data_IF_312491207176
#
_entry.id   IF_312491207176
#
_cell.length_a   1.000
_cell.length_b   1.000
_cell.length_c   1.000
_cell.angle_alpha   90.00
_cell.angle_beta   90.00
_cell.angle_gamma   90.00
#
_symmetry.space_group_name_H-M   'P 1'
#
loop_
_entity.id
_entity.type
_entity.pdbx_description
1 polymer ?
#
# COMPACT_ATOMS: atom_id res chain seq x y z
N UNK A 1 -30.94 -22.19 -24.07
CA UNK A 1 -29.34 -21.99 -23.22
C UNK A 1 -28.75 -23.13 -23.85
N UNK A 2 -27.45 -22.40 -24.43
CA UNK A 2 -26.57 -23.68 -24.56
C UNK A 2 -26.01 -24.10 -23.67
N UNK A 3 -25.51 -25.18 -23.73
CA UNK A 3 -24.79 -26.14 -22.51
C UNK A 3 -23.68 -25.66 -22.19
N UNK A 4 -23.12 -24.00 -22.32
CA UNK A 4 -21.96 -23.41 -21.76
C UNK A 4 -22.37 -21.67 -21.17
N UNK A 5 -24.09 -21.86 -20.93
CA UNK A 5 -24.15 -20.05 -20.08
C UNK A 5 -24.17 -20.41 -18.28
N UNK A 6 -23.31 -19.30 -18.21
CA UNK A 6 -23.83 -19.52 -16.87
C UNK A 6 -24.99 -18.98 -16.20
N UNK A 7 -25.61 -20.01 -15.15
CA UNK A 7 -26.45 -19.74 -14.39
C UNK A 7 -26.78 -18.06 -14.03
N UNK A 8 -27.97 -17.50 -14.22
CA UNK A 8 -27.95 -16.04 -13.89
C UNK A 8 -29.24 -15.86 -12.74
N UNK A 9 -28.99 -15.85 -11.86
CA UNK A 9 -29.87 -15.90 -10.33
C UNK A 9 -29.82 -14.19 -10.35
N UNK A 10 -31.40 -14.39 -10.72
CA UNK A 10 -32.41 -12.61 -10.90
C UNK A 10 -32.84 -12.77 -9.09
N UNK A 11 -32.41 -11.69 -8.18
CA UNK A 11 -32.96 -11.46 -6.96
C UNK A 11 -33.50 -9.94 -7.00
N UNK A 12 -33.99 -9.66 -5.56
CA UNK A 12 -34.08 -8.86 -5.60
C UNK A 12 -32.99 -7.74 -5.06
N UNK A 13 -33.11 -6.54 -5.24
CA UNK A 13 -31.75 -5.58 -5.22
C UNK A 13 -31.35 -5.79 -4.06
N UNK A 14 -29.85 -5.56 -3.10
CA UNK A 14 -29.84 -5.35 -2.17
C UNK A 14 -29.69 -4.08 -1.73
N UNK A 15 -30.55 -2.89 -1.10
CA UNK A 15 -30.81 -1.83 -0.78
C UNK A 15 -30.31 -1.40 0.71
N UNK A 16 -29.90 -2.76 1.56
CA UNK A 16 -29.51 -2.48 2.93
C UNK A 16 -27.96 -3.05 2.83
N UNK A 17 -27.72 -2.59 3.88
CA UNK A 17 -26.48 -2.89 4.30
C UNK A 17 -26.78 -4.01 5.07
N UNK A 18 -25.81 -4.98 5.48
CA UNK A 18 -25.78 -6.30 6.32
C UNK A 18 -24.75 -7.34 5.98
N UNK A 19 -24.56 -8.45 6.79
CA UNK A 19 -24.45 -9.93 6.11
C UNK A 19 -25.89 -10.46 5.31
N UNK A 20 -25.69 -10.73 4.15
CA UNK A 20 -26.23 -11.94 3.60
C UNK A 20 -26.01 -12.91 3.60
N UNK A 21 -26.95 -14.32 4.14
CA UNK A 21 -26.61 -15.66 3.68
C UNK A 21 -27.27 -16.24 2.13
N UNK A 22 -26.51 -16.11 1.13
CA UNK A 22 -26.86 -16.82 0.06
C UNK A 22 -26.95 -18.44 -0.20
N UNK A 23 -28.01 -18.45 -0.28
CA UNK A 23 -28.52 -20.47 -0.26
C UNK A 23 -28.71 -20.44 -1.77
N UNK A 24 -27.89 -21.42 -2.43
CA UNK A 24 -27.89 -22.21 -3.71
C UNK A 24 -28.40 -23.44 -3.49
N UNK A 25 -29.33 -23.84 -3.74
CA UNK A 25 -29.76 -25.60 -4.35
C UNK A 25 -29.86 -25.94 -5.24
N UNK A 26 -28.94 -26.62 -6.17
CA UNK A 26 -29.19 -27.00 -7.34
C UNK A 26 -30.16 -28.63 -7.09
N UNK A 27 -31.40 -28.03 -7.98
CA UNK A 27 -32.33 -29.11 -7.84
C UNK A 27 -32.93 -29.94 -9.21
N UNK A 28 -31.74 -29.81 -9.57
CA UNK A 28 -32.12 -30.59 -11.50
C UNK A 28 -30.66 -30.52 -12.41
N UNK A 29 -29.99 -31.23 -12.75
CA UNK A 29 -28.96 -31.33 -13.87
C UNK A 29 -29.31 -31.87 -15.30
N UNK A 30 -28.80 -31.14 -16.35
CA UNK A 30 -29.08 -31.42 -17.68
C UNK A 30 -30.36 -31.29 -18.06
N UNK A 31 -31.22 -31.64 -17.34
CA UNK A 31 -32.75 -31.30 -18.11
C UNK A 31 -33.94 -30.61 -16.78
N UNK A 32 -34.43 -30.12 -16.97
CA UNK A 32 -35.93 -29.21 -16.34
C UNK A 32 -36.53 -29.98 -15.47
N UNK A 33 -36.55 -31.55 -16.03
CA UNK A 33 -37.58 -32.42 -15.78
C UNK A 33 -36.68 -33.78 -15.38
N UNK A 34 -35.79 -33.64 -15.17
CA UNK A 34 -34.80 -34.14 -14.20
C UNK A 34 -34.66 -33.69 -12.87
N UNK A 35 -35.00 -33.55 -11.81
CA UNK A 35 -34.84 -33.46 -10.43
C UNK A 35 -33.34 -34.67 -9.79
N UNK A 36 -32.68 -33.94 -8.99
CA UNK A 36 -31.45 -34.69 -8.51
C UNK A 36 -32.46 -35.25 -7.36
N UNK A 37 -31.81 -36.71 -6.85
CA UNK A 37 -31.99 -37.26 -6.07
C UNK A 37 -31.61 -36.66 -4.45
N UNK A 38 -31.02 -36.18 -4.35
CA UNK A 38 -31.22 -35.04 -3.12
C UNK A 38 -30.23 -33.64 -3.74
N UNK A 39 -30.90 -32.67 -3.06
CA UNK A 39 -30.43 -31.47 -3.69
C UNK A 39 -29.06 -31.11 -3.04
N UNK A 40 -27.91 -30.75 -4.02
CA UNK A 40 -26.50 -29.83 -3.33
C UNK A 40 -27.05 -28.59 -3.15
N UNK A 41 -26.54 -28.30 -1.95
CA UNK A 41 -26.44 -27.23 -1.24
C UNK A 41 -24.97 -26.61 -1.43
N UNK A 42 -25.39 -25.28 -1.63
CA UNK A 42 -24.20 -24.30 -1.32
C UNK A 42 -24.66 -23.14 -0.81
N UNK A 43 -23.66 -22.68 0.39
CA UNK A 43 -24.15 -21.35 1.29
C UNK A 43 -22.67 -20.38 1.16
N UNK A 44 -23.29 -19.64 0.94
CA UNK A 44 -21.98 -18.36 0.78
C UNK A 44 -22.73 -16.92 1.73
N UNK A 45 -21.70 -16.17 2.30
CA UNK A 45 -22.05 -15.18 3.11
C UNK A 45 -21.77 -13.64 1.93
N UNK A 46 -22.60 -12.87 2.16
CA UNK A 46 -22.29 -11.64 1.19
C UNK A 46 -21.90 -10.47 2.27
N UNK A 47 -21.19 -9.58 2.48
CA UNK A 47 -21.11 -8.21 3.09
C UNK A 47 -21.85 -6.93 2.39
N UNK A 48 -22.76 -6.47 2.15
CA UNK A 48 -22.91 -5.36 2.32
C UNK A 48 -22.45 -3.59 3.15
N UNK A 49 -21.40 -3.08 2.96
CA UNK A 49 -20.74 -2.35 3.76
C UNK A 49 -21.92 -1.10 3.87
N UNK A 50 -22.18 -0.57 5.48
CA UNK A 50 -22.76 0.43 5.26
C UNK A 50 -21.98 1.59 4.91
N UNK A 51 -22.51 3.13 4.63
CA UNK A 51 -21.48 3.93 4.52
C UNK A 51 -21.71 5.22 5.51
N UNK A 52 -20.76 5.75 6.44
CA UNK A 52 -21.04 6.89 7.00
C UNK A 52 -19.79 7.78 6.22
N UNK A 53 -20.54 8.88 6.58
CA UNK A 53 -19.70 10.59 6.14
C UNK A 53 -19.25 11.37 7.35
N UNK A 54 -18.41 11.77 7.47
CA UNK A 54 -17.29 12.24 8.16
C UNK A 54 -16.81 13.33 7.70
N UNK A 55 -16.09 14.87 8.39
CA UNK A 55 -16.20 15.95 7.92
C UNK A 55 -14.86 16.38 8.86
N UNK A 56 -13.60 16.37 8.44
CA UNK A 56 -12.08 16.83 9.03
C UNK A 56 -12.08 18.28 8.42
N UNK A 57 -11.93 19.17 9.02
CA UNK A 57 -11.38 20.27 9.28
C UNK A 57 -9.67 20.77 8.77
N UNK A 58 -8.90 21.30 8.21
CA UNK A 58 -7.40 21.46 8.40
C UNK A 58 -7.09 22.68 7.44
N UNK A 59 -6.21 23.62 8.10
CA UNK A 59 -6.39 24.84 7.51
C UNK A 59 -7.60 25.76 7.33
N UNK A 60 -9.31 25.66 7.89
CA UNK A 60 -10.26 26.17 7.73
C UNK A 60 -10.56 25.69 6.48
N UNK A 61 -10.85 24.54 5.95
CA UNK A 61 -11.02 23.86 4.90
C UNK A 61 -11.37 22.85 5.25
N UNK A 62 -12.70 22.29 5.27
CA UNK A 62 -13.86 20.89 5.06
C UNK A 62 -13.61 20.20 4.77
N UNK A 63 -13.13 18.63 4.58
CA UNK A 63 -12.60 17.53 3.65
C UNK A 63 -13.85 16.64 4.28
N UNK A 64 -14.36 16.06 2.74
CA UNK A 64 -15.22 14.84 3.67
C UNK A 64 -14.37 13.76 3.61
N UNK A 65 -14.79 12.99 4.57
CA UNK A 65 -14.26 11.34 4.91
C UNK A 65 -15.37 10.54 4.77
N UNK A 66 -15.44 9.43 3.69
CA UNK A 66 -16.53 8.61 3.81
C UNK A 66 -15.78 6.99 4.31
N UNK A 67 -16.54 6.89 4.97
CA UNK A 67 -16.19 5.16 5.88
C UNK A 67 -17.47 3.88 5.64
N UNK A 68 -16.50 3.20 4.79
CA UNK A 68 -17.11 1.89 4.74
C UNK A 68 -17.17 1.14 5.52
N UNK A 69 -18.33 0.49 6.35
CA UNK A 69 -18.20 0.02 7.73
C UNK A 69 -18.93 -1.75 7.14
N UNK A 70 -17.69 -2.66 6.95
CA UNK A 70 -18.07 -4.13 7.02
C UNK A 70 -18.79 -4.69 8.31
N UNK A 71 -18.53 -3.63 9.21
CA UNK A 71 -19.14 -4.13 10.70
C UNK A 71 -20.16 -3.10 11.01
N UNK A 72 -20.20 -2.95 12.33
CA UNK A 72 -20.93 -1.58 13.13
C UNK A 72 -20.45 -0.30 12.76
N UNK A 73 -20.92 0.27 12.27
CA UNK A 73 -20.67 2.10 12.03
C UNK A 73 -19.26 2.43 13.34
N UNK A 74 -18.47 3.23 12.88
CA UNK A 74 -17.94 3.69 13.20
C UNK A 74 -18.36 5.26 13.96
N UNK A 75 -17.85 5.64 15.67
CA UNK A 75 -18.18 6.51 15.98
C UNK A 75 -17.28 7.57 16.25
N UNK A 76 -17.03 9.07 16.94
CA UNK A 76 -15.98 9.77 17.23
C UNK A 76 -14.73 10.40 16.13
N UNK A 77 -15.23 9.99 14.67
CA UNK A 77 -13.78 10.20 13.92
C UNK A 77 -13.60 11.55 14.32
N UNK A 78 -12.23 11.89 14.39
CA UNK A 78 -11.61 12.85 14.98
C UNK A 78 -10.42 12.91 14.12
N UNK A 79 -9.51 14.26 13.50
CA UNK A 79 -8.28 13.92 12.99
C UNK A 79 -7.66 14.96 14.09
N UNK A 80 -5.90 14.77 14.06
CA UNK A 80 -5.13 15.24 15.10
C UNK A 80 -4.07 15.93 14.07
N UNK A 81 -4.44 17.07 13.67
CA UNK A 81 -2.97 18.20 12.74
C UNK A 81 -1.74 18.08 13.34
N UNK A 82 -1.65 17.53 14.85
CA UNK A 82 -0.36 17.80 15.24
C UNK A 82 0.80 16.28 14.69
N UNK A 83 -0.09 15.38 14.93
CA UNK A 83 0.17 13.80 14.49
C UNK A 83 0.05 13.28 13.21
N UNK A 84 -0.71 14.50 12.30
CA UNK A 84 -1.80 13.62 11.13
C UNK A 84 -2.40 12.58 11.22
N UNK A 85 -3.02 12.12 12.50
CA UNK A 85 -3.63 10.96 13.00
C UNK A 85 -4.75 11.02 13.00
N UNK A 86 -5.63 9.70 12.65
CA UNK A 86 -7.47 9.98 12.44
C UNK A 86 -7.30 9.19 14.03
N UNK A 87 -8.28 9.76 14.84
CA UNK A 87 -8.90 8.79 16.50
C UNK A 87 -10.50 8.56 15.90
N UNK A 88 -10.36 7.27 15.92
CA UNK A 88 -12.15 6.62 16.19
C UNK A 88 -12.78 6.07 16.98
N UNK A 89 -13.83 5.49 17.05
CA UNK A 89 -14.10 4.54 18.62
C UNK A 89 -14.68 3.50 17.38
N UNK A 90 -14.29 2.35 17.72
CA UNK A 90 -15.63 1.21 16.95
C UNK A 90 -16.43 0.37 17.83
N UNK A 91 -17.50 0.62 17.54
CA UNK A 91 -18.65 -0.18 18.69
C UNK A 91 -18.29 -2.02 18.54
N UNK A 92 -17.98 -2.74 19.62
CA UNK A 92 -17.71 -3.98 19.76
C UNK A 92 -17.90 -5.11 20.63
N UNK A 93 -18.62 -6.02 20.93
CA UNK A 93 -19.36 -6.69 21.71
C UNK A 93 -18.35 -8.14 21.88
N UNK A 94 -18.04 -8.10 23.10
CA UNK A 94 -16.96 -8.95 23.17
C UNK A 94 -17.60 -10.00 23.53
N UNK A 95 -18.57 -10.75 23.86
CA UNK A 95 -19.40 -11.99 23.71
C UNK A 95 -19.29 -12.83 23.34
N UNK A 96 -18.66 -12.22 21.47
CA UNK A 96 -18.89 -12.54 20.04
C UNK A 96 -17.43 -12.45 19.39
N UNK A 97 -16.25 -12.73 20.28
CA UNK A 97 -14.89 -12.61 19.83
C UNK A 97 -15.03 -13.36 19.50
N UNK A 98 -15.43 -15.03 19.71
CA UNK A 98 -15.00 -16.35 18.88
C UNK A 98 -15.22 -17.01 17.55
N UNK A 99 -16.52 -15.54 17.26
CA UNK A 99 -17.37 -15.84 16.40
C UNK A 99 -17.02 -14.71 15.05
N UNK A 100 -16.15 -13.71 15.67
CA UNK A 100 -15.75 -12.51 14.87
C UNK A 100 -14.68 -13.00 13.66
N UNK A 101 -14.67 -13.55 12.39
CA UNK A 101 -13.47 -13.70 11.73
C UNK A 101 -12.53 -12.36 11.47
N UNK A 102 -12.96 -11.46 11.23
CA UNK A 102 -12.10 -10.17 11.10
C UNK A 102 -13.10 -8.87 11.20
N UNK A 103 -12.65 -7.71 11.20
CA UNK A 103 -13.09 -6.42 11.39
C UNK A 103 -12.86 -6.04 10.18
N UNK A 104 -13.74 -5.37 9.76
CA UNK A 104 -13.13 -3.98 8.41
C UNK A 104 -13.52 -2.54 8.18
N UNK A 105 -13.05 -1.65 7.84
CA UNK A 105 -13.06 -0.57 7.56
C UNK A 105 -12.42 0.16 6.31
N UNK A 106 -13.17 0.81 5.24
CA UNK A 106 -12.50 1.53 4.54
C UNK A 106 -12.71 2.90 4.66
N UNK A 107 -11.36 3.42 4.55
CA UNK A 107 -11.82 5.36 5.35
C UNK A 107 -10.98 6.23 3.50
N UNK A 108 -12.29 6.56 3.09
CA UNK A 108 -11.88 7.38 1.38
C UNK A 108 -11.67 9.07 1.89
N UNK A 109 -10.71 9.01 1.39
CA UNK A 109 -10.15 10.53 1.61
C UNK A 109 -9.86 11.05 0.66
N UNK A 110 -10.08 12.80 0.02
CA UNK A 110 -10.04 13.52 -1.23
C UNK A 110 -8.46 13.15 -1.27
N UNK A 111 -8.20 12.99 -2.56
CA UNK A 111 -6.88 12.81 -2.85
C UNK A 111 -6.10 13.95 -2.49
N UNK A 112 -6.57 15.35 -2.52
CA UNK A 112 -6.23 16.53 -2.57
C UNK A 112 -5.87 16.86 -1.23
N UNK A 113 -6.06 16.23 0.03
CA UNK A 113 -6.13 16.15 1.51
C UNK A 113 -4.51 16.52 1.91
N UNK A 114 -4.27 17.44 2.16
CA UNK A 114 -2.81 17.96 2.55
C UNK A 114 -2.25 17.24 2.85
N UNK A 115 -2.58 16.66 4.59
CA UNK A 115 -1.95 16.03 5.63
C UNK A 115 -1.33 14.74 5.05
N UNK A 116 -2.68 14.14 4.05
CA UNK A 116 -1.86 12.91 3.58
C UNK A 116 -1.34 13.12 2.27
N UNK A 117 -0.40 14.31 1.49
CA UNK A 117 0.01 14.07 0.55
C UNK A 117 1.24 13.65 0.80
N UNK A 118 2.33 12.65 -0.23
CA UNK A 118 2.96 11.97 0.03
C UNK A 118 3.08 11.26 1.06
N UNK A 119 2.35 10.72 1.83
CA UNK A 119 2.32 9.29 2.46
C UNK A 119 2.28 8.28 2.10
N UNK A 120 3.50 6.98 2.23
CA UNK A 120 3.57 5.72 1.60
C UNK A 120 3.00 4.73 2.37
N UNK A 121 2.53 4.64 3.91
CA UNK A 121 2.23 3.66 4.57
C UNK A 121 1.46 4.22 5.80
N UNK A 122 0.19 4.28 6.18
CA UNK A 122 0.02 4.10 7.87
C UNK A 122 0.07 2.67 8.75
N UNK A 123 0.16 3.43 9.80
CA UNK A 123 -0.09 2.11 10.96
C UNK A 123 -0.98 2.26 12.02
N UNK A 124 -1.73 1.49 12.55
CA UNK A 124 -3.00 1.63 13.56
C UNK A 124 -2.58 1.16 14.63
N UNK A 125 -3.00 1.44 15.79
CA UNK A 125 -2.99 1.52 16.97
C UNK A 125 -4.34 1.21 17.52
N UNK A 126 -4.42 -0.03 18.61
CA UNK A 126 -5.76 -0.18 19.01
C UNK A 126 -5.56 -0.06 20.89
N UNK A 127 -6.55 0.55 21.16
CA UNK A 127 -6.28 1.27 22.91
C UNK A 127 -5.00 1.36 23.36
N UNK A 128 -4.32 2.18 22.91
CA UNK A 128 -2.99 3.16 23.12
C UNK A 128 -1.71 1.20 23.60
N UNK A 129 -2.04 0.14 23.23
CA UNK A 129 -0.84 -1.00 23.19
C UNK A 129 -0.61 -1.95 22.30
N UNK A 130 -1.99 -2.13 21.54
CA UNK A 130 -1.68 -2.77 20.19
C UNK A 130 -1.59 -1.71 18.88
N UNK A 131 -0.02 -2.21 18.73
CA UNK A 131 -0.24 -2.22 16.98
C UNK A 131 -0.74 -2.93 15.95
N UNK A 132 -1.26 -2.74 14.83
CA UNK A 132 -1.74 -3.07 13.83
C UNK A 132 -0.67 -2.73 12.43
N UNK A 133 0.41 -3.30 12.49
CA UNK A 133 1.21 -2.67 11.46
C UNK A 133 0.60 -3.32 10.16
N UNK A 134 -0.12 -4.67 10.05
CA UNK A 134 -0.16 -5.07 8.77
C UNK A 134 -2.06 -5.10 8.26
N UNK A 135 -2.69 -4.68 9.63
CA UNK A 135 -4.18 -4.49 9.65
C UNK A 135 -4.14 -2.93 8.85
N UNK A 136 -3.54 -2.57 8.06
CA UNK A 136 -3.67 -1.26 7.27
C UNK A 136 -2.98 -1.48 5.94
N UNK A 137 -3.81 -1.20 5.06
CA UNK A 137 -3.28 -0.78 3.67
C UNK A 137 -3.52 0.27 2.96
N UNK A 138 -2.71 1.17 2.82
CA UNK A 138 -3.26 2.21 2.08
C UNK A 138 -2.87 2.04 0.33
N UNK A 139 -4.29 2.55 -0.47
CA UNK A 139 -4.34 2.41 -1.57
C UNK A 139 -4.81 3.62 -2.08
N UNK A 140 -3.82 4.50 -2.80
CA UNK A 140 -4.02 5.77 -3.35
C UNK A 140 -4.34 5.32 -5.09
N UNK A 141 -4.58 4.21 -5.52
CA UNK A 141 -4.76 4.07 -6.99
C UNK A 141 -6.31 3.38 -7.34
N UNK A 142 -7.14 2.90 -6.29
CA UNK A 142 -8.50 2.36 -6.85
C UNK A 142 -9.44 2.79 -7.23
N UNK A 143 -9.00 4.20 -6.56
CA UNK A 143 -10.03 5.55 -6.54
C UNK A 143 -9.58 6.78 -7.47
N UNK A 144 -9.83 7.39 -8.43
CA UNK A 144 -9.19 8.47 -9.35
C UNK A 144 -9.04 9.63 -8.63
N UNK A 145 -10.45 10.06 -7.83
CA UNK A 145 -10.50 11.34 -7.34
C UNK A 145 -10.42 11.36 -5.51
N UNK A 146 -10.25 9.53 -5.00
CA UNK A 146 -9.59 9.53 -3.76
C UNK A 146 -8.78 8.80 -3.57
N UNK A 147 -8.72 8.21 -2.32
CA UNK A 147 -7.45 7.17 -1.52
C UNK A 147 -7.89 6.90 -0.82
N UNK A 148 -8.12 5.20 -0.50
CA UNK A 148 -8.87 4.43 0.60
C UNK A 148 -7.49 4.18 1.57
N UNK A 149 -7.95 3.95 2.93
CA UNK A 149 -7.08 3.68 3.81
C UNK A 149 -7.73 2.12 4.32
N UNK A 150 -7.63 1.15 3.87
CA UNK A 150 -7.61 -0.15 4.40
C UNK A 150 -7.66 -0.73 5.83
N UNK A 151 -8.86 -0.63 6.66
CA UNK A 151 -8.55 -0.73 7.80
C UNK A 151 -8.86 -2.28 8.38
N UNK A 152 -8.16 -3.34 8.86
CA UNK A 152 -8.37 -4.94 9.05
C UNK A 152 -7.95 -5.02 10.32
N UNK A 153 -8.76 -5.56 11.14
CA UNK A 153 -8.56 -6.14 12.45
C UNK A 153 -8.90 -7.95 12.84
N UNK A 154 -7.73 -9.02 12.45
CA UNK A 154 -8.07 -10.32 12.52
C UNK A 154 -8.72 -11.19 13.60
N UNK A 155 -9.27 -11.93 13.74
CA UNK A 155 -9.79 -12.76 15.20
C UNK A 155 -8.44 -12.75 16.49
N UNK A 156 -7.19 -13.10 15.34
CA UNK A 156 -5.88 -13.43 16.37
C UNK A 156 -5.95 -12.09 17.24
N UNK A 157 -5.62 -11.35 16.19
CA UNK A 157 -5.37 -9.69 17.15
C UNK A 157 -6.80 -9.09 18.01
N UNK A 158 -7.82 -9.35 17.66
CA UNK A 158 -9.19 -8.94 18.47
C UNK A 158 -8.80 -9.88 19.88
N UNK A 159 -8.19 -10.89 20.41
CA UNK A 159 -8.13 -12.10 21.12
C UNK A 159 -6.90 -11.38 21.78
N UNK A 160 -6.07 -10.87 21.48
CA UNK A 160 -4.78 -10.22 21.87
C UNK A 160 -5.00 -8.68 22.44
N UNK A 161 -6.13 -8.35 22.61
CA UNK A 161 -7.05 -7.06 23.14
C UNK A 161 -7.65 -7.68 24.24
N UNK A 162 -6.67 -7.51 25.69
CA UNK A 162 -7.48 -7.15 26.60
C UNK A 162 -8.56 -5.94 26.92
N UNK A 163 -9.73 -6.17 26.81
CA UNK A 163 -10.59 -4.90 26.84
C UNK A 163 -12.04 -4.73 27.64
N UNK A 164 -12.34 -4.04 28.67
CA UNK A 164 -13.51 -4.54 29.17
C UNK A 164 -14.45 -3.77 28.71
N UNK A 165 -14.91 -2.55 27.50
CA UNK A 165 -15.29 -1.63 27.25
C UNK A 165 -15.61 -2.09 26.27
N UNK A 166 -16.84 -2.06 25.81
CA UNK A 166 -18.20 -2.14 24.70
C UNK A 166 -17.41 -1.41 23.13
N UNK A 167 -15.84 -1.29 23.50
CA UNK A 167 -15.65 -0.35 22.08
C UNK A 167 -13.91 -0.15 22.19
N UNK A 168 -13.79 -0.36 21.34
CA UNK A 168 -12.27 -0.02 20.75
C UNK A 168 -11.74 1.21 20.27
N UNK A 169 -10.49 2.12 20.83
CA UNK A 169 -9.86 3.06 20.56
C UNK A 169 -9.07 2.56 19.55
N UNK A 170 -9.41 3.39 18.25
CA UNK A 170 -8.16 3.04 17.22
C UNK A 170 -7.53 4.55 16.40
N UNK A 171 -6.39 4.61 16.60
CA UNK A 171 -5.74 5.95 16.10
C UNK A 171 -4.96 5.23 15.08
N UNK A 172 -4.85 6.28 13.84
CA UNK A 172 -4.75 5.46 12.83
C UNK A 172 -3.32 7.12 12.66
N UNK A 173 -2.24 6.68 12.16
CA UNK A 173 -0.93 7.57 11.97
C UNK A 173 -0.24 7.33 10.65
N UNK A 174 0.35 8.18 10.21
CA UNK A 174 1.07 8.10 9.06
C UNK A 174 2.47 6.81 9.34
N UNK A 175 2.54 6.59 8.63
CA UNK A 175 3.51 5.28 9.59
C UNK A 175 5.41 5.89 8.63
N UNK A 176 6.01 5.91 10.15
CA UNK A 176 7.40 5.68 9.46
C UNK A 176 8.38 4.96 9.37
N UNK A 177 7.36 3.45 9.11
CA UNK A 177 8.36 2.25 9.31
C UNK A 177 8.52 2.12 7.51
N UNK A 178 9.87 1.93 7.36
CA UNK A 178 10.72 1.67 5.95
C UNK A 178 10.69 0.27 6.20
N UNK A 179 9.30 -0.33 6.41
CA UNK A 179 9.14 -1.77 6.04
C UNK A 179 8.62 -2.16 4.67
N UNK A 180 7.01 -1.52 4.68
CA UNK A 180 6.60 -0.92 3.19
C UNK A 180 7.37 -0.88 1.95
N UNK A 181 7.09 -1.72 1.19
CA UNK A 181 7.92 -1.57 -0.02
C UNK A 181 6.58 -1.63 -1.15
N UNK A 182 7.02 -0.73 -2.17
CA UNK A 182 6.37 -0.38 -3.53
C UNK A 182 7.28 -1.08 -4.50
N UNK A 183 6.66 -2.04 -5.28
CA UNK A 183 7.60 -2.43 -6.23
C UNK A 183 7.05 -2.05 -7.53
N UNK A 184 8.12 -1.72 -8.58
CA UNK A 184 7.16 -1.11 -9.72
C UNK A 184 7.89 -2.29 -10.61
N UNK A 185 6.84 -2.60 -11.60
CA UNK A 185 7.51 -3.89 -12.66
C UNK A 185 6.67 -3.42 -13.74
N UNK A 186 7.35 -3.25 -15.10
CA UNK A 186 6.43 -3.49 -16.63
C UNK A 186 6.61 -5.00 -17.17
N UNK A 187 5.29 -5.17 -18.10
CA UNK A 187 5.39 -5.95 -18.72
C UNK A 187 5.98 -5.47 -20.27
N UNK A 188 6.19 -6.31 -21.41
CA UNK A 188 6.84 -5.93 -22.43
C UNK A 188 5.77 -5.62 -23.72
N UNK A 189 4.34 -5.23 -23.19
CA UNK A 189 3.13 -4.99 -24.02
C UNK A 189 2.79 -3.43 -23.64
N UNK A 190 3.81 -3.07 -22.91
CA UNK A 190 3.62 -1.60 -22.39
C UNK A 190 2.81 -1.43 -20.98
N UNK A 191 2.09 -2.83 -20.46
CA UNK A 191 1.24 -2.57 -19.47
C UNK A 191 2.60 -2.70 -18.03
N UNK A 192 1.54 -2.02 -16.71
CA UNK A 192 2.52 -1.69 -15.72
C UNK A 192 2.10 -2.72 -14.41
N UNK A 193 2.37 -2.82 -13.09
CA UNK A 193 2.01 -2.93 -11.82
C UNK A 193 2.43 -2.37 -11.11
N UNK A 194 2.15 -2.41 -9.94
CA UNK A 194 2.93 -1.76 -8.76
C UNK A 194 2.24 -3.45 -7.39
N UNK A 195 3.24 -3.81 -6.70
CA UNK A 195 2.84 -4.60 -5.77
C UNK A 195 3.52 -3.95 -4.88
N UNK A 196 2.80 -3.85 -3.61
CA UNK A 196 3.02 -3.65 -2.33
C UNK A 196 2.82 -4.92 -0.81
N UNK A 197 3.58 -4.26 -0.25
CA UNK A 197 4.00 -5.59 0.78
C UNK A 197 4.54 -5.02 2.04
N UNK A 198 4.87 -5.59 3.21
CA UNK A 198 5.68 -5.07 3.71
C UNK A 198 6.64 -6.38 4.29
N UNK A 199 7.89 -5.24 4.64
CA UNK A 199 8.59 -6.51 4.40
C UNK A 199 9.51 -6.52 5.65
N UNK A 200 8.79 -6.18 7.19
CA UNK A 200 9.26 -6.32 8.27
C UNK A 200 8.60 -7.89 8.81
N UNK A 201 9.30 -8.71 9.33
CA UNK A 201 8.97 -10.32 9.49
C UNK A 201 8.32 -10.45 10.67
N UNK A 202 7.05 -10.51 10.53
CA UNK A 202 6.40 -10.80 11.97
C UNK A 202 5.66 -12.64 11.77
N UNK A 203 6.40 -13.35 12.56
CA UNK A 203 6.33 -14.89 12.63
C UNK A 203 4.94 -15.22 13.04
N UNK A 204 4.20 -14.26 13.70
CA UNK A 204 2.30 -15.00 13.85
C UNK A 204 1.76 -14.12 12.65
N UNK A 205 2.26 -13.46 11.54
CA UNK A 205 1.08 -12.77 10.58
C UNK A 205 1.61 -13.19 9.44
N UNK A 206 0.52 -13.47 8.72
CA UNK A 206 0.15 -13.70 6.95
C UNK A 206 1.20 -12.61 6.06
N UNK A 207 1.57 -13.11 5.10
CA UNK A 207 2.16 -12.10 3.90
C UNK A 207 0.78 -11.55 3.22
N UNK A 208 0.98 -10.26 3.47
CA UNK A 208 -0.51 -9.58 2.22
C UNK A 208 0.67 -8.91 1.58
N UNK A 209 0.03 -8.66 -0.11
CA UNK A 209 0.85 -8.11 -1.48
C UNK A 209 -0.76 -7.64 -1.32
N UNK A 210 -0.34 -6.52 -2.05
CA UNK A 210 -1.41 -6.19 -2.53
C UNK A 210 -1.01 -6.03 -4.35
N UNK A 211 -1.35 -6.03 -5.28
CA UNK A 211 -1.24 -6.04 -6.93
C UNK A 211 -2.21 -4.81 -7.67
N UNK A 212 -1.90 -3.85 -7.93
CA UNK A 212 -2.34 -2.84 -9.13
C UNK A 212 -1.92 -2.68 -10.36
N UNK A 213 -2.68 -2.94 -11.46
CA UNK A 213 -2.10 -2.95 -12.65
C UNK A 213 -2.70 -1.64 -13.56
N UNK A 214 -1.66 -0.92 -14.72
CA UNK A 214 -1.81 -0.11 -15.34
C UNK A 214 -1.59 -0.80 -16.85
N UNK A 215 -2.33 0.40 -17.49
CA UNK A 215 -3.07 0.50 -19.38
C UNK A 215 -1.00 1.00 -19.61
N UNK A 216 -0.98 1.30 -20.76
CA UNK A 216 0.16 1.49 -21.53
C UNK A 216 0.22 3.00 -21.55
N UNK A 217 -0.74 3.78 -20.91
CA UNK A 217 -0.65 5.26 -20.37
C UNK A 217 -0.55 5.73 -19.22
N UNK A 218 -0.40 4.50 -18.33
CA UNK A 218 0.06 5.07 -17.38
C UNK A 218 -1.62 4.93 -16.57
N UNK A 219 -2.82 4.54 -17.10
CA UNK A 219 -3.88 4.79 -16.56
C UNK A 219 -4.17 3.62 -15.21
N UNK A 220 -5.09 3.67 -14.52
CA UNK A 220 -5.96 2.13 -13.59
C UNK A 220 -6.24 0.92 -14.98
N UNK A 221 -5.25 -0.05 -15.33
CA UNK A 221 -5.99 -1.06 -15.86
C UNK A 221 -7.31 -1.46 -15.56
N UNK A 222 -8.08 -1.82 -16.26
CA UNK A 222 -9.75 -2.42 -16.07
C UNK A 222 -10.09 -3.91 -17.04
N UNK A 223 -10.51 -4.69 -16.01
CA UNK A 223 -10.91 -5.66 -16.54
C UNK A 223 -9.56 -7.04 -16.37
N UNK A 224 -8.49 -6.52 -16.21
CA UNK A 224 -7.53 -7.58 -15.88
C UNK A 224 -7.42 -8.83 -15.94
N UNK A 225 -6.64 -9.72 -16.05
CA UNK A 225 -6.62 -11.04 -16.09
C UNK A 225 -5.36 -11.26 -15.74
N UNK A 226 -4.87 -12.14 -14.74
CA UNK A 226 -3.24 -12.24 -14.16
C UNK A 226 -3.41 -13.57 -13.70
N UNK A 227 -2.27 -13.94 -13.35
CA UNK A 227 -1.92 -15.30 -12.63
C UNK A 227 -0.28 -15.17 -11.90
N UNK A 228 -0.10 -15.63 -10.92
CA UNK A 228 0.74 -15.33 -9.81
C UNK A 228 1.67 -16.69 -9.51
N UNK A 229 3.15 -16.66 -9.54
CA UNK A 229 3.46 -18.13 -8.43
C UNK A 229 4.48 -17.39 -7.68
N UNK A 230 4.47 -17.74 -6.15
CA UNK A 230 4.85 -17.17 -5.07
C UNK A 230 5.98 -18.36 -4.56
N UNK A 231 7.24 -17.60 -4.53
CA UNK A 231 8.41 -19.48 -3.85
C UNK A 231 8.93 -18.64 -2.77
N UNK A 232 8.30 -19.46 -1.31
CA UNK A 232 9.00 -19.26 -0.47
C UNK A 232 10.53 -19.51 -0.17
N UNK A 233 11.09 -18.80 1.38
CA UNK A 233 12.41 -19.27 1.43
C UNK A 233 12.95 -20.32 1.64
N UNK A 234 11.81 -21.58 1.90
CA UNK A 234 11.93 -22.49 2.26
C UNK A 234 11.88 -23.54 0.82
N UNK A 235 11.71 -23.07 -0.35
CA UNK A 235 11.47 -23.43 -1.62
C UNK A 235 10.22 -23.99 -2.06
N UNK A 236 8.72 -23.66 -1.39
CA UNK A 236 7.82 -24.33 -1.72
C UNK A 236 7.09 -23.05 -2.65
N UNK A 237 6.74 -23.44 -4.13
CA UNK A 237 5.99 -23.14 -4.53
C UNK A 237 4.46 -23.05 -4.97
N UNK A 238 3.91 -21.45 -4.36
CA UNK A 238 2.26 -21.25 -4.82
C UNK A 238 1.83 -20.65 -5.92
N UNK A 239 1.37 -21.64 -6.88
CA UNK A 239 0.41 -20.68 -7.85
C UNK A 239 -0.72 -20.57 -8.29
N UNK A 240 -1.39 -19.34 -9.00
CA UNK A 240 -2.42 -19.00 -9.22
C UNK A 240 -2.75 -18.73 -10.62
N UNK A 241 -3.57 -19.47 -11.54
CA UNK A 241 -4.01 -19.06 -12.78
C UNK A 241 -5.32 -18.67 -12.85
N UNK A 242 -6.45 -18.30 -11.88
CA UNK A 242 -7.94 -18.34 -11.68
C UNK A 242 -8.74 -20.01 -11.57
N UNK A 243 -9.90 -19.81 -11.83
CA UNK A 243 -9.99 -20.87 -11.43
C UNK A 243 -11.14 -21.38 -12.65
N UNK A 244 -11.42 -20.70 -13.86
CA UNK A 244 -11.73 -21.63 -15.03
C UNK A 244 -10.41 -21.54 -15.93
N UNK A 245 -11.10 -23.30 -16.24
CA UNK A 245 -10.40 -23.95 -17.08
C UNK A 245 -9.96 -23.53 -18.44
N UNK A 246 -11.67 -22.65 -19.03
CA UNK A 246 -11.51 -22.25 -20.22
C UNK A 246 -11.47 -20.41 -20.40
N UNK A 247 -10.74 -19.59 -19.67
CA UNK A 247 -10.60 -18.30 -19.53
C UNK A 247 -9.31 -18.34 -17.89
N UNK A 248 -8.36 -18.28 -18.68
CA UNK A 248 -6.93 -18.32 -17.22
C UNK A 248 -7.21 -16.81 -17.19
N UNK A 249 -6.75 -16.96 -15.63
CA UNK A 249 -6.44 -15.80 -14.31
C UNK A 249 -7.53 -15.52 -13.56
N UNK A 250 -6.99 -15.30 -12.32
CA UNK A 250 -8.06 -14.39 -11.65
C UNK A 250 -8.52 -12.84 -12.24
N UNK A 251 -9.67 -12.61 -12.55
CA UNK A 251 -10.36 -11.58 -13.06
C UNK A 251 -10.25 -10.63 -12.46
N UNK A 252 -9.83 -9.51 -12.28
CA UNK A 252 -9.97 -7.99 -11.69
C UNK A 252 -10.39 -6.80 -12.57
N UNK A 253 -11.99 -6.84 -11.90
CA UNK A 253 -12.48 -6.10 -12.91
C UNK A 253 -12.25 -4.64 -12.63
N UNK A 254 -11.47 -4.04 -11.80
CA UNK A 254 -11.12 -2.88 -11.32
C UNK A 254 -9.66 -2.38 -11.11
N UNK A 255 -8.92 -3.96 -11.76
CA UNK A 255 -7.11 -3.91 -11.94
C UNK A 255 -6.38 -4.16 -10.73
N UNK A 256 -7.31 -4.26 -9.85
CA UNK A 256 -6.12 -4.40 -8.22
C UNK A 256 -6.88 -5.42 -7.64
N UNK A 257 -6.14 -5.81 -6.58
CA UNK A 257 -6.59 -6.96 -5.37
C UNK A 257 -5.64 -7.20 -4.55
N UNK A 258 -6.02 -7.12 -2.90
CA UNK A 258 -5.09 -7.91 -2.23
C UNK A 258 -5.02 -8.61 -1.61
N UNK A 259 -4.19 -9.99 -1.58
CA UNK A 259 -4.25 -11.29 -1.38
C UNK A 259 -3.15 -11.58 -0.33
N UNK A 260 -3.73 -12.56 0.70
CA UNK A 260 -3.03 -13.30 2.09
C UNK A 260 -2.10 -14.23 1.17
N UNK A 261 -0.97 -14.96 1.32
CA UNK A 261 -0.24 -15.65 1.30
C UNK A 261 0.36 -17.28 1.98
N UNK A 262 -0.07 -16.81 3.34
CA UNK A 262 -0.01 -17.41 4.73
C UNK A 262 0.91 -17.24 5.62
N UNK A 263 1.51 -18.27 6.38
CA UNK A 263 2.82 -17.35 7.52
C UNK A 263 3.68 -16.94 6.88
N UNK A 264 3.90 -15.66 7.28
CA UNK A 264 5.31 -15.33 6.77
C UNK A 264 6.33 -16.10 7.12
N UNK A 265 7.27 -16.43 6.00
CA UNK A 265 9.04 -16.90 6.83
C UNK A 265 10.08 -15.97 6.36
N UNK A 266 10.71 -15.97 7.34
CA UNK A 266 12.27 -15.06 7.68
C UNK A 266 12.93 -15.56 5.68
N UNK A 267 13.46 -14.15 5.56
CA UNK A 267 14.26 -14.71 4.11
C UNK A 267 13.87 -14.39 2.85
N UNK A 268 14.13 -14.73 1.74
CA UNK A 268 13.97 -14.34 0.34
C UNK A 268 13.17 -15.24 -0.23
N UNK A 269 12.16 -14.41 -0.76
CA UNK A 269 11.15 -14.59 -1.95
C UNK A 269 11.57 -14.59 -3.05
N UNK A 270 10.80 -15.24 -3.86
CA UNK A 270 10.49 -14.75 -5.16
C UNK A 270 9.06 -14.98 -5.64
N UNK A 271 8.69 -13.28 -6.53
CA UNK A 271 7.30 -13.55 -7.19
C UNK A 271 7.64 -13.61 -8.23
N UNK A 272 6.77 -14.01 -9.26
CA UNK A 272 6.14 -14.18 -10.58
C UNK A 272 4.85 -13.53 -10.76
N UNK A 273 4.83 -12.51 -11.49
CA UNK A 273 3.00 -12.00 -11.73
C UNK A 273 2.95 -12.00 -13.42
N UNK A 274 1.87 -12.62 -13.88
CA UNK A 274 1.66 -13.28 -15.17
C UNK A 274 0.17 -12.62 -15.64
N UNK A 275 0.28 -11.56 -16.71
CA UNK A 275 -0.33 -10.77 -17.24
C UNK A 275 -1.28 -12.00 -18.50
N UNK A 276 -2.46 -12.01 -18.58
CA UNK A 276 -2.92 -13.09 -19.08
C UNK A 276 -4.22 -12.27 -20.11
N UNK A 277 -4.54 -11.57 -20.10
CA UNK A 277 -5.49 -10.99 -21.00
C UNK A 277 -6.24 -9.70 -19.76
N UNK A 278 -7.43 -9.05 -21.07
CA UNK A 278 -8.27 -8.04 -20.88
C UNK A 278 -9.70 -8.92 -20.80
N UNK A 279 -10.96 -8.66 -19.86
CA UNK A 279 -11.95 -9.06 -20.02
C UNK A 279 -12.18 -10.48 -20.62
N UNK A 280 -12.62 -10.91 -21.61
CA UNK A 280 -12.12 -12.28 -22.31
C UNK A 280 -11.12 -12.55 -23.19
N UNK A 281 -10.65 -11.45 -23.58
CA UNK A 281 -9.11 -11.47 -24.78
C UNK A 281 -8.11 -11.73 -24.03
N UNK A 282 -7.56 -13.27 -24.82
CA UNK A 282 -6.11 -12.90 -24.07
C UNK A 282 -4.88 -12.14 -24.82
N UNK A 283 -4.13 -11.97 -24.24
CA UNK A 283 -3.06 -11.23 -24.95
C UNK A 283 -2.34 -12.68 -25.80
N UNK A 284 -1.75 -11.99 -27.28
CA UNK A 284 -1.13 -13.14 -28.13
C UNK A 284 -0.20 -14.00 -27.52
N UNK A 285 0.85 -13.47 -26.08
CA UNK A 285 1.29 -14.42 -25.88
C UNK A 285 1.15 -13.56 -24.02
N UNK A 286 1.31 -14.30 -22.94
CA UNK A 286 1.19 -14.17 -21.67
C UNK A 286 2.34 -13.30 -21.28
N UNK A 287 2.73 -12.42 -20.57
CA UNK A 287 3.10 -11.42 -20.50
C UNK A 287 3.77 -12.16 -18.79
N UNK A 288 4.83 -11.89 -18.33
CA UNK A 288 5.14 -12.04 -17.06
C UNK A 288 6.11 -11.03 -16.46
N UNK A 289 6.85 -10.73 -15.48
CA UNK A 289 7.45 -9.89 -14.81
C UNK A 289 7.86 -10.61 -13.05
N UNK A 290 8.90 -11.13 -12.87
CA UNK A 290 9.58 -11.88 -12.05
C UNK A 290 10.53 -11.19 -11.21
N UNK A 291 10.60 -10.87 -9.43
CA UNK A 291 11.12 -10.24 -8.59
C UNK A 291 11.73 -10.86 -7.59
N UNK A 292 12.73 -11.26 -6.96
CA UNK A 292 13.18 -11.23 -5.80
C UNK A 292 12.65 -9.69 -4.86
N UNK A 293 12.19 -10.77 -3.26
CA UNK A 293 12.24 -9.58 -2.31
C UNK A 293 12.54 -10.58 -0.62
N UNK A 294 12.89 -9.80 0.29
CA UNK A 294 13.12 -10.65 1.35
C UNK A 294 12.36 -9.55 2.37
N UNK A 295 11.68 -10.78 3.60
CA UNK A 295 11.40 -10.04 4.60
C UNK A 295 12.52 -10.13 5.61
N UNK A 296 12.52 -8.70 6.49
CA UNK A 296 13.99 -9.26 7.27
C UNK A 296 13.15 -8.68 8.91
N UNK A 297 13.50 -9.82 9.69
CA UNK A 297 12.96 -9.19 11.18
C UNK A 297 13.33 -7.50 11.69
N UNK A 298 12.33 -7.34 12.20
CA UNK A 298 12.23 -6.00 12.67
C UNK A 298 13.66 -5.40 13.66
N UNK A 299 14.43 -5.38 13.49
CA UNK A 299 16.09 -5.01 14.48
C UNK A 299 15.98 -3.66 14.80
N UNK A 300 15.05 -3.56 15.47
CA UNK A 300 14.93 -1.99 16.19
C UNK A 300 16.36 -1.48 16.69
N UNK A 301 17.13 -2.13 17.03
CA UNK A 301 18.61 -2.28 17.37
C UNK A 301 19.32 -1.28 16.03
N UNK A 302 19.29 -1.30 15.14
CA UNK A 302 19.95 -0.86 13.98
C UNK A 302 19.33 0.02 12.87
N UNK A 303 18.00 0.40 12.71
CA UNK A 303 17.65 1.05 11.58
C UNK A 303 18.92 2.00 11.66
N UNK A 304 19.18 2.24 10.22
CA UNK A 304 20.37 3.42 10.07
C UNK A 304 19.54 4.98 10.52
N UNK A 305 20.14 5.22 11.24
CA UNK A 305 19.76 7.33 11.58
C UNK A 305 20.10 7.50 10.12
N UNK A 306 18.93 7.99 9.05
CA UNK A 306 19.06 9.06 7.84
C UNK A 306 20.10 10.14 8.45
N UNK A 307 21.30 9.94 7.55
CA UNK A 307 21.95 11.21 7.66
C UNK A 307 21.39 12.34 7.51
N UNK A 308 20.34 12.50 6.80
CA UNK A 308 19.76 13.70 6.48
C UNK A 308 18.52 13.20 5.92
N UNK A 309 17.48 14.07 7.03
CA UNK A 309 15.76 13.36 6.30
C UNK A 309 15.75 13.61 4.98
N UNK A 310 14.64 12.48 4.63
CA UNK A 310 14.07 12.19 3.59
C UNK A 310 13.49 13.30 2.68
N UNK A 311 13.20 14.66 2.98
CA UNK A 311 12.35 15.63 2.57
C UNK A 311 13.46 16.57 1.82
N UNK A 312 14.98 16.12 2.50
CA UNK A 312 16.06 17.10 1.25
C UNK A 312 15.96 16.28 -0.33
N UNK A 313 15.86 15.32 -0.15
CA UNK A 313 15.64 14.42 -1.61
C UNK A 313 14.79 15.11 -2.27
N UNK A 314 13.62 15.88 -2.49
CA UNK A 314 12.54 17.22 -3.15
C UNK A 314 13.30 18.31 -3.29
N UNK A 315 14.07 19.07 -2.72
CA UNK A 315 15.58 19.87 -3.30
C UNK A 315 15.93 19.80 -3.59
N UNK A 316 16.89 18.31 -3.95
CA UNK A 316 17.99 17.43 -4.45
C UNK A 316 17.15 17.66 -5.88
N UNK A 317 16.14 17.05 -6.28
CA UNK A 317 14.97 17.22 -7.40
C UNK A 317 14.61 18.21 -8.07
N UNK A 318 14.29 19.37 -7.31
CA UNK A 318 13.72 20.54 -8.00
C UNK A 318 14.92 21.36 -8.68
N UNK A 319 16.07 21.22 -7.46
CA UNK A 319 17.05 21.41 -8.41
C UNK A 319 17.63 21.05 -9.59
N UNK A 320 17.69 19.86 -9.63
CA UNK A 320 18.52 19.26 -10.73
C UNK A 320 17.58 19.20 -11.69
N UNK A 321 16.35 19.35 -11.72
CA UNK A 321 15.36 20.13 -12.66
C UNK A 321 15.56 21.59 -12.75
N UNK A 322 16.52 22.19 -12.53
CA UNK A 322 16.34 23.51 -12.62
C UNK A 322 15.28 24.32 -12.23
N UNK A 323 14.21 23.90 -11.18
CA UNK A 323 13.32 24.84 -10.74
C UNK A 323 13.49 25.57 -9.58
N UNK A 324 14.90 24.75 -8.85
CA UNK A 324 15.84 25.89 -8.04
C UNK A 324 17.17 26.43 -8.55
N UNK A 325 17.34 27.27 -8.72
CA UNK A 325 18.78 28.17 -9.31
C UNK A 325 19.84 27.73 -7.88
N UNK A 326 20.91 27.61 -8.77
CA UNK A 326 22.24 26.98 -7.76
C UNK A 326 22.71 28.13 -6.79
N UNK A 327 22.33 29.46 -6.25
CA UNK A 327 22.20 30.08 -5.46
C UNK A 327 21.53 29.55 -4.49
N UNK A 328 19.90 29.07 -4.79
CA UNK A 328 19.16 29.39 -3.64
C UNK A 328 19.41 27.54 -3.01
N UNK A 329 20.13 26.91 -3.94
CA UNK A 329 20.02 25.37 -3.58
C UNK A 329 21.87 25.41 -2.31
N UNK A 330 22.61 26.13 -2.78
CA UNK A 330 23.90 26.30 -2.14
C UNK A 330 23.41 26.62 -0.50
N UNK A 331 22.51 28.07 -0.62
CA UNK A 331 21.83 28.75 0.49
C UNK A 331 21.29 27.52 1.35
N UNK A 332 20.05 27.19 1.18
CA UNK A 332 19.61 26.00 1.81
C UNK A 332 20.48 24.95 1.91
N UNK A 333 21.25 24.75 1.16
CA UNK A 333 22.54 23.50 2.12
C UNK A 333 23.16 24.11 3.40
N UNK A 334 23.36 25.03 3.22
CA UNK A 334 24.13 25.74 4.25
C UNK A 334 23.65 26.02 5.44
N UNK A 335 22.08 26.82 5.19
CA UNK A 335 21.05 26.65 6.36
C UNK A 335 21.41 25.26 6.96
N UNK A 336 20.78 24.17 6.17
CA UNK A 336 21.06 22.53 6.92
C UNK A 336 21.99 22.44 7.75
N UNK A 337 23.67 22.71 7.50
CA UNK A 337 24.41 22.49 8.20
C UNK A 337 24.35 23.11 9.32
N UNK A 338 24.38 24.64 9.51
CA UNK A 338 24.12 24.91 10.53
C UNK A 338 23.22 25.02 11.60
N UNK A 339 22.30 24.57 10.95
CA UNK A 339 20.61 24.13 11.99
C UNK A 339 21.15 22.19 12.19
N UNK A 340 22.41 21.72 11.72
CA UNK A 340 22.34 20.11 12.19
C UNK A 340 21.25 19.46 11.89
N UNK A 341 20.88 19.70 10.66
CA UNK A 341 19.84 18.81 9.84
C UNK A 341 20.61 18.13 8.67
N UNK A 342 21.99 18.43 8.51
CA UNK A 342 22.88 17.81 7.87
C UNK A 342 24.39 17.90 8.94
N UNK A 343 25.33 16.44 8.92
CA UNK A 343 26.11 16.20 9.20
C UNK A 343 27.59 16.07 8.14
N UNK A 344 28.34 17.23 8.08
CA UNK A 344 29.18 17.20 7.18
C UNK A 344 30.62 17.35 7.62
N UNK A 345 31.64 16.18 7.44
CA UNK A 345 32.74 16.13 8.44
C UNK A 345 33.68 17.75 8.53
N UNK A 346 33.85 18.30 9.47
CA UNK A 346 34.82 19.23 9.43
C UNK A 346 36.07 19.23 8.21
N UNK A 347 35.76 19.83 7.08
CA UNK A 347 37.13 19.57 5.67
C UNK A 347 37.69 21.42 5.98
N UNK A 348 38.90 21.21 5.92
CA UNK A 348 39.30 22.58 5.79
C UNK A 348 39.30 22.71 3.84
N UNK A 349 38.68 23.89 3.61
CA UNK A 349 38.63 24.40 2.48
C UNK A 349 40.18 24.22 1.52
N UNK A 350 40.27 23.43 0.46
CA UNK A 350 41.71 23.19 -0.10
C UNK A 350 41.91 24.95 -0.86
N UNK A 351 42.84 25.26 -0.24
CA UNK A 351 43.19 26.60 -0.67
C UNK A 351 43.64 26.80 -2.66
N UNK A 352 43.17 25.64 -3.08
CA UNK A 352 44.01 25.34 -4.40
C UNK A 352 43.32 25.86 -5.54
N UNK A 353 42.24 25.54 -6.25
CA UNK A 353 41.35 25.76 -6.86
C UNK A 353 40.06 26.81 -6.77
N UNK A 354 39.77 27.64 -6.85
CA UNK A 354 38.66 28.44 -6.59
C UNK A 354 37.93 27.90 -7.58
N UNK A 355 36.63 26.78 -7.78
CA UNK A 355 35.67 26.56 -9.00
C UNK A 355 34.60 28.01 -8.69
N UNK A 356 34.32 28.77 -9.22
CA UNK A 356 33.06 29.58 -9.21
C UNK A 356 31.79 28.56 -9.51
N UNK A 357 31.90 27.78 -10.06
CA UNK A 357 30.54 26.96 -10.91
C UNK A 357 30.05 25.57 -10.17
N UNK A 358 28.98 25.16 -10.04
CA UNK A 358 29.05 23.98 -9.29
C UNK A 358 29.05 22.75 -10.82
N UNK A 359 29.89 21.93 -10.56
CA UNK A 359 30.10 21.02 -11.46
C UNK A 359 28.63 20.12 -11.87
N UNK A 360 28.23 19.82 -13.48
CA UNK A 360 27.29 19.22 -13.90
C UNK A 360 27.27 17.89 -13.09
N UNK A 361 28.04 17.24 -13.09
CA UNK A 361 28.40 15.76 -12.49
C UNK A 361 27.22 15.74 -10.81
N UNK A 362 27.67 16.81 -10.20
CA UNK A 362 26.74 17.16 -8.92
C UNK A 362 25.67 17.20 -8.67
N UNK A 363 25.14 17.85 -10.08
CA UNK A 363 23.66 18.12 -10.41
C UNK A 363 23.17 16.80 -10.93
N UNK A 364 23.31 16.02 -11.72
CA UNK A 364 23.40 14.87 -11.62
C UNK A 364 23.10 13.96 -10.73
N UNK A 365 24.22 13.79 -9.49
CA UNK A 365 23.80 13.07 -8.65
C UNK A 365 22.96 13.33 -7.91
N UNK A 366 22.46 14.83 -7.60
CA UNK A 366 21.19 15.66 -7.16
C UNK A 366 19.82 14.67 -7.74
N UNK A 367 19.88 14.54 -9.26
CA UNK A 367 18.96 13.76 -9.68
C UNK A 367 18.91 12.71 -9.44
N UNK A 368 19.86 11.74 -9.49
CA UNK A 368 19.97 10.37 -9.32
C UNK A 368 19.77 10.01 -7.48
N UNK A 369 19.31 11.22 -6.65
CA UNK A 369 19.57 10.90 -5.06
C UNK A 369 17.78 10.68 -5.06
N UNK A 370 17.13 11.88 -5.74
CA UNK A 370 15.76 12.89 -5.46
C UNK A 370 15.15 11.16 -6.25
N UNK A 371 15.69 10.34 -7.84
CA UNK A 371 15.21 9.49 -8.06
C UNK A 371 15.52 8.00 -7.47
N UNK A 372 16.29 8.21 -6.24
CA UNK A 372 16.63 6.84 -5.73
C UNK A 372 17.36 5.86 -6.35
N UNK A 373 18.00 6.64 -7.35
CA UNK A 373 18.99 5.61 -8.41
C UNK A 373 20.43 5.38 -7.08
N UNK A 374 21.02 6.50 -6.46
CA UNK A 374 21.99 6.56 -5.48
C UNK A 374 21.79 6.77 -4.03
N UNK A 375 22.68 6.37 -3.16
CA UNK A 375 22.11 6.35 -1.57
C UNK A 375 22.64 7.54 -1.12
N UNK A 376 22.05 8.01 0.30
CA UNK A 376 22.74 9.47 0.99
C UNK A 376 24.05 9.58 0.94
N UNK A 377 24.99 8.72 1.14
CA UNK A 377 26.48 8.51 1.02
C UNK A 377 26.65 9.04 -0.39
N UNK A 378 26.42 8.89 -1.63
CA UNK A 378 26.78 9.36 -3.01
C UNK A 378 26.40 10.73 -3.36
N UNK A 379 25.06 11.58 -2.67
CA UNK A 379 24.78 12.31 -2.40
C UNK A 379 25.79 13.56 -1.19
N UNK A 380 25.93 12.86 -0.64
CA UNK A 380 26.92 13.31 0.71
C UNK A 380 28.23 13.74 0.20
N UNK A 381 29.07 12.99 -0.71
CA UNK A 381 30.06 13.12 -1.41
C UNK A 381 30.24 14.19 -2.21
N UNK A 382 28.85 14.14 -2.79
CA UNK A 382 28.91 15.57 -4.19
C UNK A 382 29.11 17.09 -2.87
N UNK A 383 28.05 16.93 -1.52
CA UNK A 383 28.17 18.29 -0.89
C UNK A 383 29.44 18.36 -0.37
N UNK A 384 30.38 17.37 0.34
CA UNK A 384 31.25 17.38 0.94
C UNK A 384 32.64 18.24 -0.70
N UNK A 385 32.50 18.00 -1.85
CA UNK A 385 33.32 18.84 -2.62
C UNK A 385 32.66 19.72 -3.03
N UNK A 386 31.31 20.46 -2.69
CA UNK A 386 31.30 21.73 -2.43
C UNK A 386 31.98 22.49 -1.55
N UNK A 387 31.37 22.06 -0.74
CA UNK A 387 32.36 22.49 0.76
C UNK A 387 33.67 22.63 0.48
N UNK A 388 34.69 21.66 0.32
CA UNK A 388 36.30 21.50 -0.26
C UNK A 388 36.38 22.67 -1.08
N UNK A 389 35.48 23.14 -2.07
CA UNK A 389 35.79 23.84 -3.16
C UNK A 389 34.91 25.25 -2.98
N UNK A 390 34.73 25.23 -1.65
CA UNK A 390 34.86 26.66 -1.00
C UNK A 390 33.48 27.36 -1.67
N UNK A 391 32.40 26.58 -2.25
CA UNK A 391 31.28 26.61 -2.87
C UNK A 391 30.55 27.27 -1.77
N UNK A 392 30.22 26.09 -1.01
CA UNK A 392 29.50 25.79 0.39
C UNK A 392 30.60 26.40 1.68
N UNK A 393 29.72 27.47 2.03
CA UNK A 393 30.45 27.89 3.68
C UNK A 393 29.93 27.03 5.03
N UNK A 394 30.41 26.33 5.35
CA UNK A 394 30.10 25.61 6.45
C UNK A 394 30.42 26.14 7.80
N UNK A 395 30.40 27.89 8.40
CA UNK A 395 30.56 28.14 9.03
C UNK A 395 29.45 29.33 9.85
#
# INVERSE_FOLDING_TARGET
SSASSKPVITGPVFDKSGEYTVKTSIIGAKNPKTQTSEDIDFETKLIIPSESQFTISFNETDYPVFVKNYHDPITDLNFDSSSNSLVFKMPFDWNHVDHTDQIQYNFEFPKNFPPFENIKSFVAKVNDDLMLPQGIHYDVYSKHDRTVIHFTIDNDELKQIQNDLNHLTVTISPGDRSSFVEKHISFDNGYGAIISYDSAYHSDKDLVITTTFFDQNGDMASGVRYGYSLKDPNGNETFNTGTNPNLLGIELPKGTETRKFGPMINGKYHLQIVLIGLGINDFDRFKYSEFDFELHEENTANAPKEKIPSWIKNNAGWWADGSIDDSSFVQGIQFMIKNKIMDIPDTAADSGNSVNEIPPWIKNNAKWWADGLIGEDDFLKGIEFLAKSGIIKVN
#
